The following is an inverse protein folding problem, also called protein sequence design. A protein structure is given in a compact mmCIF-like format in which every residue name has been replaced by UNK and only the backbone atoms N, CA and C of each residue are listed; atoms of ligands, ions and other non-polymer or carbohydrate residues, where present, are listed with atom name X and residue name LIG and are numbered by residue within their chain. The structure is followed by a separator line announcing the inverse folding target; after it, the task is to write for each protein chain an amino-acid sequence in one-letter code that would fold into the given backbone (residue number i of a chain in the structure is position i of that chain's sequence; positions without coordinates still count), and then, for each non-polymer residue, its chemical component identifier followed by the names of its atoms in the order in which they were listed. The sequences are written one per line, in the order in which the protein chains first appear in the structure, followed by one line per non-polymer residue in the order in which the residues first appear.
data_IF_885061514451
#
_entry.id   IF_885061514451
#
_cell.length_a   1.000
_cell.length_b   1.000
_cell.length_c   1.000
_cell.angle_alpha   90.00
_cell.angle_beta   90.00
_cell.angle_gamma   90.00
#
_symmetry.space_group_name_H-M   'P 1'
#
loop_
_entity.id
_entity.type
_entity.pdbx_description
1 polymer ?
#
# COMPACT_ATOMS: atom_id res chain seq x y z
N UNK A 1 -22.48 -15.10 -0.39
CA UNK A 1 -21.64 -14.10 -0.79
C UNK A 1 -21.54 -12.56 -0.70
N UNK A 2 -20.97 -11.92 -0.08
CA UNK A 2 -21.02 -10.81 0.61
C UNK A 2 -20.20 -10.04 -0.91
N UNK A 3 -20.56 -8.90 -1.63
CA UNK A 3 -20.39 -7.92 -2.50
C UNK A 3 -19.39 -7.37 -2.23
N UNK A 4 -18.09 -7.62 -2.68
CA UNK A 4 -16.83 -7.11 -2.99
C UNK A 4 -17.07 -5.77 -3.85
N UNK A 5 -16.50 -4.46 -3.46
CA UNK A 5 -16.10 -3.35 -4.45
C UNK A 5 -15.19 -3.60 -5.28
N UNK A 6 -14.99 -3.11 -5.99
CA UNK A 6 -13.81 -3.67 -7.34
C UNK A 6 -12.88 -2.34 -7.22
N UNK A 7 -12.35 -2.36 -6.56
CA UNK A 7 -11.02 -1.12 -6.13
C UNK A 7 -10.18 -1.43 -6.13
N UNK A 8 -9.53 -1.44 -7.19
CA UNK A 8 -8.30 -1.66 -7.78
C UNK A 8 -7.15 -0.59 -7.90
N UNK A 9 -6.14 -0.42 -6.88
CA UNK A 9 -4.99 0.76 -6.66
C UNK A 9 -4.10 0.47 -7.72
N UNK A 10 -2.79 1.34 -7.79
CA UNK A 10 -1.43 1.22 -8.21
C UNK A 10 -0.38 1.82 -7.26
N UNK A 11 0.63 1.07 -6.89
CA UNK A 11 1.57 1.90 -6.20
C UNK A 11 2.85 1.83 -7.84
N UNK A 12 3.40 2.64 -7.66
CA UNK A 12 4.29 2.94 -8.52
C UNK A 12 6.11 2.61 -7.36
N UNK A 13 6.40 1.80 -8.65
CA UNK A 13 7.93 2.05 -7.55
C UNK A 13 9.21 2.27 -8.48
N UNK A 14 8.56 3.70 -9.31
CA UNK A 14 9.53 4.35 -9.50
C UNK A 14 10.57 4.68 -8.80
N UNK A 15 12.44 5.02 -8.69
CA UNK A 15 13.00 5.46 -7.91
C UNK A 15 13.32 4.81 -6.82
N UNK A 16 12.74 3.71 -6.59
CA UNK A 16 12.89 2.77 -5.03
C UNK A 16 14.53 1.74 -5.66
N UNK A 17 14.74 1.86 -6.73
CA UNK A 17 16.12 0.74 -7.43
C UNK A 17 16.69 1.43 -8.68
N UNK A 18 17.73 1.26 -8.68
CA UNK A 18 18.09 1.59 -10.54
C UNK A 18 17.90 1.03 -11.45
N UNK A 19 17.21 0.93 -12.57
CA UNK A 19 17.04 0.64 -13.18
C UNK A 19 15.47 0.02 -13.35
N UNK A 20 14.75 0.44 -12.21
CA UNK A 20 13.16 0.81 -12.18
C UNK A 20 12.64 1.91 -12.45
N UNK A 21 11.66 1.75 -13.44
CA UNK A 21 11.23 2.76 -14.59
C UNK A 21 9.69 2.90 -14.26
N UNK A 22 8.70 3.31 -14.62
CA UNK A 22 7.31 4.05 -14.69
C UNK A 22 6.70 2.82 -15.06
N UNK A 23 7.07 2.03 -15.48
CA UNK A 23 6.15 0.54 -15.73
C UNK A 23 6.39 -0.69 -15.13
N UNK A 24 7.17 0.29 -13.39
CA UNK A 24 7.20 -1.00 -12.60
C UNK A 24 6.39 -0.13 -11.49
N UNK A 25 5.45 -1.38 -11.38
CA UNK A 25 4.20 -1.28 -10.63
C UNK A 25 3.45 -2.54 -9.37
N UNK A 26 2.89 -2.44 -8.78
CA UNK A 26 1.73 -3.16 -8.04
C UNK A 26 0.38 -2.55 -7.80
N UNK A 27 -0.16 -3.64 -8.30
CA UNK A 27 -1.89 -3.75 -8.51
C UNK A 27 -2.11 -4.26 -7.00
N UNK A 28 -2.95 -3.25 -6.72
CA UNK A 28 -3.48 -4.20 -4.89
C UNK A 28 -4.82 -3.35 -4.58
N UNK A 29 -5.44 -4.16 -3.61
CA UNK A 29 -7.06 -3.71 -2.95
C UNK A 29 -6.88 -3.06 -1.99
N UNK A 30 -7.40 -1.56 -1.39
CA UNK A 30 -7.51 -1.37 -0.35
C UNK A 30 -8.02 -2.27 0.82
N UNK A 31 -7.40 -1.93 2.05
CA UNK A 31 -7.75 -2.33 2.98
C UNK A 31 -9.40 -2.91 3.54
N UNK A 32 -10.66 -3.29 3.53
CA UNK A 32 -11.88 -2.82 3.94
C UNK A 32 -11.78 -2.84 5.44
N UNK A 33 -13.11 -2.17 5.85
CA UNK A 33 -13.03 -2.07 7.43
C UNK A 33 -13.30 -3.56 8.08
N UNK A 34 -13.07 -4.36 7.48
CA UNK A 34 -13.48 -5.46 7.88
C UNK A 34 -12.15 -6.40 8.36
N UNK A 35 -11.42 -6.08 7.63
CA UNK A 35 -10.01 -6.50 7.41
C UNK A 35 -8.93 -5.65 8.62
N UNK A 36 -9.73 -4.37 8.93
CA UNK A 36 -8.79 -3.53 9.87
C UNK A 36 -9.70 -3.88 11.22
N UNK A 37 -10.45 -4.35 11.11
CA UNK A 37 -10.89 -5.07 12.67
C UNK A 37 -10.21 -6.43 13.00
N UNK A 38 -9.83 -7.05 11.67
CA UNK A 38 -8.96 -7.97 12.00
C UNK A 38 -7.52 -8.03 12.37
N UNK A 39 -6.99 -6.95 11.64
CA UNK A 39 -5.67 -6.50 11.74
C UNK A 39 -5.45 -5.63 13.44
N UNK A 40 -6.76 -5.33 13.99
CA UNK A 40 -6.54 -4.68 15.38
C UNK A 40 -6.78 -5.77 16.35
N UNK A 41 -7.15 -6.41 15.77
CA UNK A 41 -7.74 -7.82 16.79
C UNK A 41 -6.52 -8.43 17.32
N UNK A 42 -5.63 -8.47 16.28
CA UNK A 42 -4.14 -9.32 15.83
C UNK A 42 -3.20 -8.69 17.15
N UNK A 43 -3.32 -8.86 18.60
CA UNK A 43 -2.57 -8.32 19.29
C UNK A 43 -0.78 -8.01 19.20
N UNK A 44 -0.60 -7.18 18.23
CA UNK A 44 1.06 -7.05 17.58
C UNK A 44 1.45 -6.91 18.77
N UNK A 45 1.18 -6.24 19.80
CA UNK A 45 2.44 -5.76 21.20
C UNK A 45 2.77 -7.19 22.30
N UNK A 46 2.31 -8.41 21.58
CA UNK A 46 2.85 -9.56 22.19
C UNK A 46 3.29 -10.33 21.54
N UNK A 47 3.80 -10.08 20.04
CA UNK A 47 4.65 -11.13 19.20
C UNK A 47 5.77 -10.58 19.15
N UNK A 48 6.54 -11.19 18.89
CA UNK A 48 8.10 -11.08 18.87
C UNK A 48 8.22 -10.42 16.60
N UNK A 49 9.35 -9.29 16.90
CA UNK A 49 9.23 -8.60 15.93
C UNK A 49 8.98 -9.46 14.53
N UNK A 50 9.65 -10.95 14.45
CA UNK A 50 9.57 -11.24 13.53
C UNK A 50 8.16 -12.44 13.12
N UNK A 51 7.12 -12.17 13.92
CA UNK A 51 6.08 -12.50 13.64
C UNK A 51 5.11 -11.50 13.37
N UNK A 52 5.36 -10.04 13.95
CA UNK A 52 4.64 -8.79 13.27
C UNK A 52 5.22 -8.81 12.20
N UNK A 53 6.31 -8.51 11.42
CA UNK A 53 6.09 -8.53 9.92
C UNK A 53 6.07 -9.77 8.99
N UNK A 54 6.10 -10.95 9.42
CA UNK A 54 5.46 -12.11 8.40
C UNK A 54 3.99 -11.71 8.61
N UNK A 55 3.22 -11.57 9.76
CA UNK A 55 1.25 -10.96 9.94
C UNK A 55 1.03 -9.79 8.54
N UNK A 56 2.31 -8.60 8.65
CA UNK A 56 1.92 -7.64 7.85
C UNK A 56 2.68 -7.89 6.53
N UNK A 57 3.01 -9.02 5.99
CA UNK A 57 3.42 -9.74 4.73
C UNK A 57 2.28 -10.56 4.14
N UNK A 58 1.53 -11.25 4.77
CA UNK A 58 0.72 -12.23 4.64
C UNK A 58 -0.73 -11.42 4.22
N UNK A 59 -0.53 -9.92 5.29
CA UNK A 59 -1.66 -9.42 5.05
C UNK A 59 -1.72 -8.63 4.06
N UNK A 60 -0.38 -8.06 3.26
CA UNK A 60 -0.09 -7.50 1.77
C UNK A 60 -0.32 -8.27 1.03
N UNK A 61 0.23 -9.77 0.91
CA UNK A 61 -0.31 -10.16 0.05
C UNK A 61 -1.84 -10.58 -0.44
N UNK A 62 -2.53 -10.86 0.50
CA UNK A 62 -3.80 -11.06 0.28
C UNK A 62 -4.29 -9.82 -0.34
N UNK A 63 -3.91 -8.92 -0.47
CA UNK A 63 -4.29 -7.35 -1.06
C UNK A 63 -3.61 -7.83 -2.33
N UNK A 64 -2.56 -8.05 -2.72
CA UNK A 64 -2.35 -8.21 -4.00
C UNK A 64 -3.10 -8.73 -4.86
N UNK A 65 -3.25 -8.23 -6.06
CA UNK A 65 -3.83 -8.42 -7.14
C UNK A 65 -3.02 -8.59 -8.39
N UNK A 66 -1.88 -8.14 -8.39
CA UNK A 66 -0.47 -8.55 -9.78
C UNK A 66 0.14 -6.98 -9.89
N UNK A 67 0.60 -7.01 -11.07
CA UNK A 67 1.30 -6.18 -11.41
C UNK A 67 2.75 -6.19 -12.69
N UNK A 68 3.62 -5.61 -12.84
CA UNK A 68 4.84 -5.52 -13.35
C UNK A 68 6.27 -4.68 -12.33
N UNK A 69 6.94 -6.28 -12.62
CA UNK A 69 8.24 -5.47 -11.50
C UNK A 69 9.36 -6.07 -12.59
N UNK A 70 10.68 -5.89 -11.91
CA UNK A 70 12.13 -5.70 -12.72
C UNK A 70 12.77 -6.91 -12.24
N UNK A 71 12.51 -8.36 -12.83
CA UNK A 71 13.40 -9.40 -12.35
C UNK A 71 14.63 -9.55 -13.04
N UNK A 72 15.62 -10.06 -12.58
CA UNK A 72 16.89 -11.04 -12.94
C UNK A 72 16.57 -12.04 -13.77
N UNK A 73 16.61 -11.43 -15.04
CA UNK A 73 16.74 -12.97 -15.94
C UNK A 73 18.00 -13.65 -16.05
N UNK A 74 17.49 -14.71 -16.81
CA UNK A 74 19.01 -16.00 -16.92
C UNK A 74 20.26 -14.87 -17.60
N UNK A 75 21.52 -14.87 -17.20
CA UNK A 75 22.25 -14.03 -17.22
C UNK A 75 22.81 -12.54 -16.81
N UNK A 76 22.07 -12.13 -16.30
CA UNK A 76 22.15 -10.83 -15.00
C UNK A 76 21.21 -10.05 -15.71
N UNK A 77 20.67 -9.74 -16.71
CA UNK A 77 19.76 -8.96 -17.47
C UNK A 77 18.46 -8.53 -16.79
N UNK A 78 18.36 -7.57 -16.37
CA UNK A 78 17.06 -6.91 -16.17
C UNK A 78 15.82 -7.55 -16.98
N UNK A 79 14.45 -7.87 -16.29
CA UNK A 79 13.18 -7.89 -17.61
C UNK A 79 12.33 -7.27 -16.84
N UNK A 80 11.02 -7.31 -17.28
CA UNK A 80 9.92 -6.59 -16.96
C UNK A 80 8.93 -7.97 -16.99
N UNK A 81 8.44 -8.87 -15.97
CA UNK A 81 7.67 -9.35 -15.20
C UNK A 81 6.61 -9.59 -14.43
N UNK A 82 5.73 -10.27 -14.57
CA UNK A 82 4.25 -10.19 -13.89
C UNK A 82 4.92 -10.38 -12.43
N UNK A 83 4.43 -9.46 -11.54
CA UNK A 83 4.67 -9.30 -10.24
C UNK A 83 4.02 -10.23 -9.87
N UNK A 84 4.38 -11.21 -8.85
CA UNK A 84 3.44 -12.19 -8.19
C UNK A 84 3.24 -11.81 -6.47
N UNK A 85 2.36 -12.55 -5.66
CA UNK A 85 2.99 -12.36 -4.34
C UNK A 85 3.94 -12.58 -3.55
N UNK A 86 4.44 -13.53 -3.53
CA UNK A 86 5.47 -14.37 -3.42
C UNK A 86 6.96 -13.51 -3.59
N UNK A 87 6.77 -12.66 -5.00
CA UNK A 87 7.64 -11.71 -5.23
C UNK A 87 7.99 -11.05 -3.50
N UNK A 88 6.86 -10.33 -2.91
CA UNK A 88 7.32 -9.45 -1.22
C UNK A 88 8.26 -9.66 -0.86
N UNK A 89 8.97 -10.95 -0.68
CA UNK A 89 9.67 -11.96 0.23
C UNK A 89 11.04 -11.17 0.13
N UNK A 90 10.98 -11.23 -1.37
CA UNK A 90 12.51 -10.77 -1.90
C UNK A 90 12.15 -9.54 -1.74
N UNK A 91 11.42 -8.56 -1.88
CA UNK A 91 11.51 -7.35 -2.12
C UNK A 91 12.47 -6.45 -0.39
N UNK A 92 13.10 -5.54 -0.79
CA UNK A 92 13.67 -4.80 0.35
C UNK A 92 12.36 -4.16 1.51
N UNK A 93 12.64 -4.22 2.47
CA UNK A 93 11.64 -3.95 3.67
C UNK A 93 10.75 -2.52 2.95
N UNK A 94 11.75 -1.50 3.01
CA UNK A 94 11.14 -0.38 2.91
C UNK A 94 10.23 -0.14 1.47
N UNK A 95 9.89 -1.06 0.36
CA UNK A 95 9.14 -1.05 -0.70
C UNK A 95 7.65 -2.14 0.27
N UNK A 96 7.89 -3.08 0.52
CA UNK A 96 6.66 -3.59 1.06
C UNK A 96 6.33 -2.56 2.06
N UNK A 97 6.68 -2.11 3.13
CA UNK A 97 6.23 -0.91 3.77
C UNK A 97 5.48 -0.04 3.47
N UNK A 98 6.01 0.61 1.98
CA UNK A 98 5.07 1.26 1.33
C UNK A 98 4.20 0.96 0.79
N UNK A 99 4.20 -0.73 -0.03
CA UNK A 99 2.57 -1.45 -0.19
C UNK A 99 1.57 -1.05 0.73
N UNK A 100 1.96 -1.39 2.38
CA UNK A 100 1.63 -2.02 3.20
C UNK A 100 0.68 -0.58 3.72
N UNK A 101 1.53 0.22 4.02
CA UNK A 101 1.24 1.73 4.00
C UNK A 101 0.08 2.56 3.02
N UNK A 102 0.15 1.96 1.52
CA UNK A 102 -0.70 2.38 0.47
C UNK A 102 -2.07 1.63 0.64
N UNK A 103 -2.03 0.30 1.25
CA UNK A 103 -3.11 -0.46 1.26
C UNK A 103 -3.85 -0.09 2.56
N UNK A 104 -3.07 0.04 3.87
CA UNK A 104 -4.16 0.78 5.21
C UNK A 104 -4.47 1.87 4.74
N UNK A 105 -4.35 2.57 3.78
CA UNK A 105 -4.33 4.71 3.55
C UNK A 105 -3.22 4.64 4.75
N UNK A 106 -2.67 4.70 5.40
CA UNK A 106 -1.43 4.85 6.55
C UNK A 106 -0.88 5.74 5.64
N UNK A 107 -0.45 6.92 6.20
CA UNK A 107 0.47 7.87 5.55
C UNK A 107 1.83 7.32 5.84
N UNK A 108 2.37 7.07 4.67
CA UNK A 108 3.76 6.27 4.28
C UNK A 108 4.87 7.94 4.14
N UNK A 109 5.10 8.24 5.95
CA UNK A 109 6.24 8.98 5.81
C UNK A 109 7.75 8.70 5.82
N UNK A 110 8.03 8.75 4.26
CA UNK A 110 9.82 8.49 3.95
C UNK A 110 10.94 9.08 4.72
N UNK A 111 11.53 8.13 4.97
CA UNK A 111 12.66 8.57 6.42
C UNK A 111 13.72 9.55 5.75
N UNK A 112 13.65 9.25 4.10
CA UNK A 112 14.38 9.87 3.66
C UNK A 112 14.58 11.24 2.64
N UNK A 113 12.99 11.43 3.25
CA UNK A 113 12.32 12.92 3.27
C UNK A 113 12.07 13.16 1.51
N UNK A 114 10.83 13.46 1.00
CA UNK A 114 10.32 14.30 0.13
C UNK A 114 8.61 13.81 -0.26
N UNK A 115 8.17 14.76 -1.24
CA UNK A 115 7.18 16.00 -0.64
C UNK A 115 5.52 15.18 0.02
N UNK A 116 5.14 15.63 0.72
CA UNK A 116 4.29 16.32 0.81
C UNK A 116 2.71 15.35 -0.42
N UNK A 117 2.57 14.37 0.13
CA UNK A 117 0.76 13.80 -0.59
C UNK A 117 -0.37 14.60 0.31
N UNK A 118 -0.20 16.02 -0.05
CA UNK A 118 -1.30 16.82 0.64
C UNK A 118 -3.10 16.10 0.41
N UNK A 119 -2.85 15.22 1.59
CA UNK A 119 -4.48 14.90 1.75
C UNK A 119 -5.40 16.20 1.90
N UNK A 120 -5.97 16.62 1.22
CA UNK A 120 -7.46 17.56 1.66
C UNK A 120 -8.28 16.70 2.21
N UNK A 121 -8.52 16.92 3.45
CA UNK A 121 -9.10 17.48 4.82
C UNK A 121 -10.27 18.01 4.11
N UNK A 122 -11.30 18.26 3.45
CA UNK A 122 -12.49 18.70 3.51
C UNK A 122 -12.56 19.20 4.92
N UNK A 123 -12.84 20.02 5.43
CA UNK A 123 -13.21 21.03 6.40
C UNK A 123 -14.78 20.89 6.07
N UNK A 124 -15.63 20.25 6.93
CA UNK A 124 -17.12 20.76 6.47
C UNK A 124 -17.16 22.54 6.98
N UNK A 125 -17.38 23.65 5.66
CA UNK A 125 -17.49 24.76 6.21
C UNK A 125 -18.74 24.70 6.29
N UNK A 126 -19.40 24.88 7.70
CA UNK A 126 -20.44 25.10 8.24
C UNK A 126 -20.59 26.58 7.83
N UNK A 127 -21.46 26.82 6.79
CA UNK A 127 -21.86 28.28 6.19
C UNK A 127 -23.46 28.25 6.66
N UNK A 128 -23.97 29.07 8.35
CA UNK A 128 -24.46 29.68 8.89
C UNK A 128 -25.38 30.65 8.00
N UNK A 129 -26.51 30.47 7.75
CA UNK A 129 -27.46 30.84 6.70
C UNK A 129 -28.05 31.74 7.91
N UNK A 130 -27.55 32.87 8.06
CA UNK A 130 -28.51 34.37 8.82
C UNK A 130 -29.62 34.04 7.85
N UNK A 131 -30.79 33.86 8.74
CA UNK A 131 -32.23 34.77 8.64
C UNK A 131 -32.39 35.74 8.76
N UNK A 132 -32.91 36.22 7.10
CA UNK A 132 -33.63 37.61 7.22
C UNK A 132 -35.08 37.53 7.51
N UNK A 133 -35.10 38.32 8.91
CA UNK A 133 -36.70 39.17 9.18
C UNK A 133 -37.21 39.96 8.39
N UNK A 134 -38.29 39.65 8.18
CA UNK A 134 -39.39 40.61 7.44
C UNK A 134 -39.79 42.31 8.47
#
# INVERSE_FOLDING_TARGET
MARQLAITKKTYLDGFLDGWDKDCYVEWRPMTYGDSLKLKDTKVDEQDEAAAFTTMLNLTKDHIVGGKVMVTGEGGQLVLDDFQADDLDLMPPEMVDRIFADITGAQFSDPKGSPEAQGKSGEPSTSENSTATQ
#
